data_IF_448613108388
#
_entry.id   IF_448613108388
#
_cell.length_a   1.000
_cell.length_b   1.000
_cell.length_c   1.000
_cell.angle_alpha   90.00
_cell.angle_beta   90.00
_cell.angle_gamma   90.00
#
_symmetry.space_group_name_H-M   'P 1'
#
loop_
_entity.id
_entity.type
_entity.pdbx_description
1 polymer ?
#
# COMPACT_ATOMS: atom_id res chain seq x y z
N UNK A 1 16.76 -5.84 -8.15
CA UNK A 1 15.62 -6.45 -7.41
C UNK A 1 16.06 -5.76 -5.86
N UNK A 2 17.55 -5.49 -5.45
CA UNK A 2 17.76 -5.44 -3.90
C UNK A 2 17.59 -3.74 -3.47
N UNK A 3 17.60 -2.69 -4.30
CA UNK A 3 16.82 -1.40 -4.54
C UNK A 3 15.76 -0.76 -5.26
N UNK A 4 15.37 -0.15 -4.89
CA UNK A 4 14.06 0.87 -5.77
C UNK A 4 14.52 1.49 -7.14
N UNK A 5 15.67 2.54 -6.52
CA UNK A 5 16.06 3.80 -7.29
C UNK A 5 17.70 3.89 -6.78
N UNK A 6 18.42 3.98 -7.40
CA UNK A 6 19.85 4.87 -7.41
C UNK A 6 19.68 6.23 -7.10
N UNK A 7 19.62 7.09 -6.93
CA UNK A 7 19.58 8.54 -6.83
C UNK A 7 20.92 9.59 -5.99
N UNK A 8 21.91 10.48 -6.96
CA UNK A 8 22.81 11.43 -6.04
C UNK A 8 22.59 11.55 -4.66
N UNK A 9 23.44 11.18 -3.67
CA UNK A 9 23.71 11.88 -2.31
C UNK A 9 22.59 13.05 -2.04
N UNK A 10 23.22 14.07 -2.67
CA UNK A 10 22.28 15.21 -2.53
C UNK A 10 20.62 15.61 -2.58
N UNK A 11 20.51 14.10 -3.48
CA UNK A 11 18.90 13.88 -3.68
C UNK A 11 18.21 12.91 -2.87
N UNK A 12 18.93 12.17 -1.68
CA UNK A 12 18.75 11.46 -1.48
C UNK A 12 17.97 11.52 -0.17
N UNK A 13 17.75 12.56 0.61
CA UNK A 13 16.77 12.85 1.19
C UNK A 13 15.49 13.30 0.89
N UNK A 14 15.38 13.77 0.08
CA UNK A 14 14.39 14.66 -0.76
C UNK A 14 13.48 13.42 -1.25
N UNK A 15 14.07 12.72 -2.16
CA UNK A 15 13.58 11.47 -2.79
C UNK A 15 12.87 10.50 -2.03
N UNK A 16 13.54 10.17 -0.81
CA UNK A 16 13.37 9.44 0.24
C UNK A 16 11.89 10.02 0.97
N UNK A 17 11.60 10.97 1.45
CA UNK A 17 10.67 12.30 2.32
C UNK A 17 9.68 11.98 1.06
N UNK A 18 10.09 12.09 -0.09
CA UNK A 18 8.67 12.54 -0.84
C UNK A 18 8.02 10.79 -1.35
N UNK A 19 8.80 9.75 -1.19
CA UNK A 19 8.23 8.35 -1.37
C UNK A 19 7.88 8.00 0.12
N UNK A 20 8.31 8.43 0.98
CA UNK A 20 7.62 8.38 2.31
C UNK A 20 6.09 8.94 2.72
N UNK A 21 6.45 10.23 1.99
CA UNK A 21 4.93 11.21 1.88
C UNK A 21 3.72 10.33 0.99
N UNK A 22 4.62 10.01 -0.07
CA UNK A 22 3.17 9.19 -0.70
C UNK A 22 2.53 8.01 0.07
N UNK A 23 3.35 7.00 0.68
CA UNK A 23 3.00 6.08 1.53
C UNK A 23 1.93 6.55 2.90
N UNK A 24 2.47 7.82 3.25
CA UNK A 24 1.69 8.56 4.31
C UNK A 24 -0.23 8.81 3.85
N UNK A 25 0.17 8.89 2.42
CA UNK A 25 -1.35 9.52 2.01
C UNK A 25 -2.36 8.95 2.29
N UNK A 26 -1.73 7.39 1.84
CA UNK A 26 -2.59 6.03 1.67
C UNK A 26 -2.91 5.38 3.20
N UNK A 27 -4.59 4.74 3.15
CA UNK A 27 -4.94 4.11 4.20
C UNK A 27 -3.89 3.34 4.97
N UNK A 28 -3.82 3.74 6.25
CA UNK A 28 -2.71 2.57 6.94
C UNK A 28 -3.07 1.13 6.98
N UNK A 29 -4.53 0.88 7.11
CA UNK A 29 -4.99 -0.21 7.00
C UNK A 29 -4.24 -1.08 5.71
N UNK A 30 -4.49 -0.06 4.45
CA UNK A 30 -4.49 -1.23 3.35
C UNK A 30 -2.81 -1.10 3.27
N UNK A 31 -2.01 -0.30 3.20
CA UNK A 31 -0.13 -0.65 3.32
C UNK A 31 0.01 -1.81 4.48
N UNK A 32 -0.38 -1.39 5.81
CA UNK A 32 0.19 -2.89 6.42
C UNK A 32 -0.25 -4.13 5.93
N UNK A 33 -1.44 -4.32 5.49
CA UNK A 33 -2.15 -5.44 4.52
C UNK A 33 -1.07 -5.75 3.33
N UNK A 34 -0.54 -4.96 2.45
CA UNK A 34 0.24 -4.68 1.27
C UNK A 34 1.46 -5.16 1.90
N UNK A 35 2.00 -4.62 2.99
CA UNK A 35 3.55 -5.08 3.67
C UNK A 35 3.56 -6.52 4.25
N UNK A 36 2.18 -7.13 5.00
CA UNK A 36 2.43 -8.17 5.35
C UNK A 36 2.15 -9.85 4.08
N UNK A 37 1.01 -8.99 3.04
CA UNK A 37 1.14 -9.61 1.51
C UNK A 37 2.47 -10.03 1.36
N UNK A 38 3.12 -8.89 1.21
CA UNK A 38 4.40 -9.19 0.47
C UNK A 38 5.51 -9.52 1.19
N UNK A 39 5.81 -9.79 2.71
CA UNK A 39 6.28 -10.47 3.30
C UNK A 39 6.08 -12.30 3.50
N UNK A 40 4.91 -12.16 3.71
CA UNK A 40 4.19 -13.39 3.27
C UNK A 40 4.32 -14.50 2.30
N UNK A 41 5.44 -13.29 1.32
CA UNK A 41 5.65 -14.16 -0.19
C UNK A 41 6.67 -15.20 -0.02
N UNK A 42 7.59 -14.45 1.17
CA UNK A 42 9.23 -15.50 1.16
C UNK A 42 9.16 -16.40 2.00
N UNK A 43 7.84 -16.76 3.02
CA UNK A 43 7.78 -17.68 4.14
C UNK A 43 6.23 -18.53 3.20
N UNK A 44 6.07 -18.39 2.05
CA UNK A 44 5.09 -19.54 1.83
C UNK A 44 5.35 -20.15 0.20
N UNK A 45 4.19 -20.98 0.21
CA UNK A 45 4.42 -21.30 -1.72
C UNK A 45 3.28 -20.16 -2.17
N UNK A 46 3.46 -20.29 -3.74
CA UNK A 46 2.68 -19.25 -4.30
C UNK A 46 1.47 -19.53 -4.14
N UNK A 47 0.92 -20.44 -4.59
CA UNK A 47 -0.58 -20.88 -3.82
C UNK A 47 -1.09 -19.97 -2.61
N UNK A 48 -0.31 -20.65 -1.55
CA UNK A 48 -1.19 -20.47 -0.37
C UNK A 48 -0.99 -18.92 0.20
N UNK A 49 0.29 -17.81 -0.45
CA UNK A 49 0.62 -16.83 -0.63
C UNK A 49 -0.67 -15.74 -1.56
N UNK A 50 -0.83 -16.59 -2.74
CA UNK A 50 -2.17 -15.57 -3.36
C UNK A 50 -3.11 -16.13 -2.70
N UNK A 51 -3.58 -16.85 -2.20
CA UNK A 51 -4.77 -17.55 -1.50
C UNK A 51 -4.84 -16.41 -0.20
N UNK A 52 -3.31 -16.02 0.44
CA UNK A 52 -4.04 -14.57 1.78
C UNK A 52 -4.14 -13.81 0.79
N UNK A 53 -3.27 -13.41 -0.28
CA UNK A 53 -3.23 -11.83 -0.41
C UNK A 53 -5.01 -11.57 -1.14
N UNK A 54 -5.56 -12.45 -1.91
CA UNK A 54 -7.09 -12.79 -1.87
C UNK A 54 -8.01 -12.68 -1.36
N UNK A 55 -7.75 -13.08 0.67
CA UNK A 55 -8.16 -13.06 1.57
C UNK A 55 -8.42 -11.43 2.26
N UNK A 56 -7.46 -11.64 1.76
CA UNK A 56 -6.84 -9.97 2.82
C UNK A 56 -7.35 -8.93 1.65
N UNK A 57 -7.13 -8.84 0.52
CA UNK A 57 -8.01 -7.83 -0.51
C UNK A 57 -9.65 -7.69 0.08
N UNK A 58 -10.48 -9.25 -0.22
CA UNK A 58 -11.60 -8.95 0.16
C UNK A 58 -12.05 -8.71 1.67
N UNK A 59 -10.98 -8.72 2.81
CA UNK A 59 -11.44 -8.70 3.64
C UNK A 59 -11.63 -6.56 4.10
N UNK A 60 -10.37 -6.04 3.15
CA UNK A 60 -10.21 -4.21 2.94
C UNK A 60 -11.63 -3.90 2.34
N UNK A 61 -12.75 -4.74 2.17
CA UNK A 61 -14.35 -4.40 1.44
C UNK A 61 -15.13 -3.66 2.87
N UNK A 62 -14.60 -4.05 4.26
CA UNK A 62 -15.06 -3.77 5.19
C UNK A 62 -15.08 -2.31 5.74
N UNK A 63 -13.45 -1.94 4.99
CA UNK A 63 -13.39 -0.88 5.78
C UNK A 63 -13.90 0.78 4.88
N UNK A 64 -14.14 1.56 5.74
CA UNK A 64 -14.52 2.99 5.19
C UNK A 64 -13.81 3.57 4.29
N UNK A 65 -12.32 3.10 4.43
CA UNK A 65 -11.18 3.93 3.80
C UNK A 65 -11.64 3.31 2.06
N UNK A 66 -11.84 1.79 2.07
CA UNK A 66 -11.75 1.21 0.42
C UNK A 66 -13.19 2.05 0.22
N UNK A 67 -14.20 2.50 1.36
CA UNK A 67 -15.47 2.92 0.08
C UNK A 67 -14.79 4.50 -0.39
N UNK A 68 -14.17 4.93 0.64
CA UNK A 68 -13.29 6.43 0.02
C UNK A 68 -12.79 6.53 -1.09
N UNK A 69 -12.05 5.46 -0.77
CA UNK A 69 -10.93 5.31 -2.36
C UNK A 69 -11.96 4.91 -3.64
N UNK A 70 -12.37 4.34 -3.61
CA UNK A 70 -13.50 3.76 -4.67
C UNK A 70 -14.39 5.53 -4.99
N UNK A 71 -14.85 5.66 -4.19
CA UNK A 71 -15.66 7.27 -4.60
C UNK A 71 -14.54 8.50 -4.98
N UNK A 72 -13.74 8.78 -4.42
CA UNK A 72 -12.87 9.74 -5.10
C UNK A 72 -12.17 9.11 -6.15
N UNK A 73 -11.93 7.89 -6.58
CA UNK A 73 -11.51 7.42 -8.02
C UNK A 73 -12.56 7.72 -9.11
N UNK A 74 -14.02 6.95 -8.92
CA UNK A 74 -14.95 7.75 -9.81
C UNK A 74 -15.20 9.21 -9.63
N UNK A 75 -14.94 9.89 -8.87
CA UNK A 75 -15.28 11.44 -8.67
C UNK A 75 -14.06 11.88 -9.08
N UNK A 76 -12.65 11.68 -10.03
CA UNK A 76 -11.22 11.68 -9.59
C UNK A 76 -10.98 12.72 -8.80
N UNK A 77 -11.13 12.86 -7.90
CA UNK A 77 -10.55 13.77 -7.01
C UNK A 77 -9.56 12.76 -5.76
N UNK A 78 -8.90 13.77 -4.91
CA UNK A 78 -7.99 12.83 -3.79
C UNK A 78 -8.84 12.46 -2.71
N UNK A 79 -8.46 10.97 -2.57
CA UNK A 79 -9.65 10.44 -1.14
C UNK A 79 -8.97 11.02 -0.48
N UNK A 80 -9.53 10.95 0.95
CA UNK A 80 -9.78 11.37 2.37
C UNK A 80 -9.70 9.87 3.25
N UNK A 81 -8.20 9.69 3.46
CA UNK A 81 -8.05 8.23 4.14
C UNK A 81 -8.31 8.57 5.89
N UNK A 82 -9.27 7.67 6.50
CA UNK A 82 -9.17 8.07 7.87
C UNK A 82 -8.36 7.00 8.74
N UNK A 83 -7.74 6.12 8.06
CA UNK A 83 -7.45 4.49 8.97
C UNK A 83 -8.20 4.00 9.09
N UNK A 84 -9.42 3.76 8.76
CA UNK A 84 -10.88 3.23 9.15
C UNK A 84 -11.33 2.01 8.25
#
# INVERSE_FOLDING_TARGET
GLVSRVVPVKKLMEETMAAAQKIAEKSMITTMVVKESVNRSFETTLREGLLFERRAFHSLFASEDQTEGMAAFMEKRTPQFRDK
#
